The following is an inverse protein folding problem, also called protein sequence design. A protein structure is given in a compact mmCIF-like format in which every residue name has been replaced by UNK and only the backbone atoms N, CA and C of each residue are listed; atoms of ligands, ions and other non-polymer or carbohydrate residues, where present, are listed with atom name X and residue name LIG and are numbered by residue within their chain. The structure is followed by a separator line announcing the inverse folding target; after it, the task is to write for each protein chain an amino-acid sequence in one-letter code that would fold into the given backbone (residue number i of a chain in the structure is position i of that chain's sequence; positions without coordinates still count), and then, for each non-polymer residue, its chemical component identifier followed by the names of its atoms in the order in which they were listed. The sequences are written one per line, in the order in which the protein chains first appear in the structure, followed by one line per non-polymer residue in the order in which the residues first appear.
data_IF_291484107140
#
_entry.id   IF_291484107140
#
_cell.length_a   1.000
_cell.length_b   1.000
_cell.length_c   1.000
_cell.angle_alpha   90.00
_cell.angle_beta   90.00
_cell.angle_gamma   90.00
#
_symmetry.space_group_name_H-M   'P 1'
#
loop_
_entity.id
_entity.type
_entity.pdbx_description
1 polymer ?
#
# COMPACT_ATOMS: atom_id res chain seq x y z
N UNK A 1 -2.54 -15.80 -1.44
CA UNK A 1 -2.16 -14.21 -1.82
C UNK A 1 -1.47 -13.96 -0.63
N UNK A 2 -2.10 -13.62 0.52
CA UNK A 2 -1.45 -12.52 1.45
C UNK A 2 -0.56 -13.59 2.35
N UNK A 3 0.81 -13.02 1.97
CA UNK A 3 1.84 -13.83 3.09
C UNK A 3 2.22 -14.03 4.44
N UNK A 4 2.11 -15.28 4.85
CA UNK A 4 2.21 -15.64 6.24
C UNK A 4 3.16 -14.17 7.23
N UNK A 5 2.97 -14.36 8.54
CA UNK A 5 3.78 -13.15 9.18
C UNK A 5 3.95 -11.70 8.29
N UNK A 6 2.93 -11.53 8.04
CA UNK A 6 2.33 -9.76 7.82
C UNK A 6 1.98 -8.91 8.81
N UNK A 7 1.84 -8.21 9.47
CA UNK A 7 1.46 -7.46 10.38
C UNK A 7 -0.01 -7.19 10.38
N UNK A 8 -0.01 -5.87 9.48
CA UNK A 8 -1.71 -5.46 9.62
C UNK A 8 -2.19 -5.21 7.48
N UNK A 9 -2.93 -5.41 7.44
CA UNK A 9 -3.21 -5.05 5.79
C UNK A 9 -4.39 -3.88 5.67
N UNK A 10 -4.28 -3.18 5.20
CA UNK A 10 -4.89 -2.30 4.69
C UNK A 10 -5.30 -2.40 3.05
N UNK A 11 -6.41 -3.01 3.41
CA UNK A 11 -7.00 -3.69 1.05
C UNK A 11 -8.09 -3.44 0.92
N UNK A 12 -8.22 -2.34 0.15
CA UNK A 12 -9.19 -1.64 -0.83
C UNK A 12 -10.48 -0.94 0.49
N UNK A 13 -9.64 -0.13 1.27
CA UNK A 13 -9.47 0.20 2.43
C UNK A 13 -9.70 2.02 1.99
N UNK A 14 -10.52 2.41 2.58
CA UNK A 14 -10.24 4.18 2.80
C UNK A 14 -10.38 4.54 4.50
N UNK A 15 -9.76 5.99 4.32
CA UNK A 15 -9.79 6.85 5.56
C UNK A 15 -9.28 5.74 6.63
N UNK A 16 -7.82 4.83 6.47
CA UNK A 16 -7.62 4.24 7.76
C UNK A 16 -6.58 4.94 8.28
N UNK A 17 -6.37 4.69 9.95
CA UNK A 17 -5.10 5.64 10.35
C UNK A 17 -5.04 3.93 11.16
N UNK A 18 -3.11 3.71 11.28
CA UNK A 18 -2.81 2.89 11.44
C UNK A 18 -1.29 3.83 12.65
N UNK A 19 -2.11 3.92 13.76
CA UNK A 19 -1.31 4.34 14.63
C UNK A 19 -0.48 3.69 15.79
N UNK A 20 0.13 4.58 16.68
CA UNK A 20 1.01 4.26 17.67
C UNK A 20 0.75 2.29 18.14
N UNK A 21 1.45 2.28 17.10
CA UNK A 21 1.64 0.61 17.12
C UNK A 21 3.14 -0.12 17.36
N UNK A 22 3.12 -1.19 17.88
CA UNK A 22 4.91 -1.99 17.73
C UNK A 22 4.60 -3.26 16.96
N UNK A 23 5.42 -3.04 15.97
CA UNK A 23 5.87 -4.53 15.12
C UNK A 23 7.20 -4.40 15.55
N UNK A 24 7.12 -6.20 15.50
CA UNK A 24 8.19 -6.56 16.31
C UNK A 24 8.51 -8.17 15.35
N UNK A 25 9.83 -7.90 14.72
CA UNK A 25 9.94 -9.75 13.72
C UNK A 25 8.76 -10.41 13.08
N UNK A 26 7.91 -9.71 12.41
CA UNK A 26 6.78 -9.68 11.55
C UNK A 26 7.91 -10.45 10.31
N UNK A 27 7.96 -11.68 10.01
CA UNK A 27 8.14 -12.82 9.39
C UNK A 27 8.71 -12.05 7.50
N UNK A 28 7.49 -11.32 6.88
CA UNK A 28 7.12 -10.74 5.71
C UNK A 28 6.98 -9.41 5.45
N UNK A 29 6.48 -8.45 6.65
CA UNK A 29 6.35 -7.06 7.10
C UNK A 29 5.68 -6.39 7.60
N UNK A 30 5.48 -5.72 8.17
CA UNK A 30 4.55 -4.73 9.13
C UNK A 30 3.53 -4.35 8.76
N UNK A 31 3.35 -3.97 7.69
CA UNK A 31 1.95 -2.90 7.24
C UNK A 31 2.11 -3.10 5.84
N UNK A 32 1.41 -3.44 5.31
CA UNK A 32 0.21 -3.60 3.98
C UNK A 32 -0.24 -2.73 3.27
N UNK A 33 -0.25 -1.89 2.02
CA UNK A 33 -1.20 -0.97 1.87
C UNK A 33 -1.36 -1.63 0.23
N UNK A 34 -2.49 -2.05 0.34
CA UNK A 34 -2.47 -2.94 -0.76
C UNK A 34 -4.29 -2.57 -1.42
N UNK A 35 -4.46 -2.66 -2.86
CA UNK A 35 -5.58 -2.38 -3.77
C UNK A 35 -5.93 -3.82 -3.74
N UNK A 36 -7.45 -3.84 -4.20
CA UNK A 36 -8.09 -5.29 -4.32
C UNK A 36 -7.29 -5.81 -5.90
N UNK A 37 -6.99 -4.85 -6.62
CA UNK A 37 -7.12 -5.80 -8.06
C UNK A 37 -5.41 -6.71 -7.83
N UNK A 38 -4.56 -6.52 -6.80
CA UNK A 38 -3.66 -8.02 -6.15
C UNK A 38 -4.57 -9.15 -6.08
N UNK A 39 -5.44 -8.68 -5.79
CA UNK A 39 -6.01 -10.50 -5.48
C UNK A 39 -6.94 -10.66 -6.61
N UNK A 40 -7.73 -9.71 -7.32
CA UNK A 40 -8.37 -9.92 -8.30
C UNK A 40 -8.13 -9.14 -9.49
N UNK A 41 -7.76 -8.99 -10.44
CA UNK A 41 -7.15 -8.36 -11.64
C UNK A 41 -8.77 -7.97 -11.89
N UNK A 42 -9.53 -8.31 -12.18
CA UNK A 42 -10.93 -8.14 -13.15
C UNK A 42 -11.36 -6.59 -11.98
N UNK A 43 -11.56 -5.65 -12.56
CA UNK A 43 -12.23 -4.48 -11.89
C UNK A 43 -13.88 -4.66 -11.85
N UNK A 44 -14.62 -5.41 -12.23
CA UNK A 44 -15.44 -6.04 -11.82
C UNK A 44 -16.26 -6.69 -10.95
N UNK A 45 -15.40 -7.31 -10.21
CA UNK A 45 -15.27 -7.91 -9.47
C UNK A 45 -15.28 -6.84 -8.09
N UNK A 46 -14.75 -5.59 -8.49
CA UNK A 46 -14.54 -4.76 -7.12
C UNK A 46 -15.63 -3.49 -7.49
N UNK A 47 -16.63 -3.81 -8.32
CA UNK A 47 -17.48 -3.02 -8.86
C UNK A 47 -19.41 -2.74 -7.37
N UNK A 48 -19.26 -1.97 -7.23
CA UNK A 48 -20.14 -2.18 -5.85
C UNK A 48 -21.81 -1.33 -6.82
N UNK A 49 -23.19 -1.29 -6.17
CA UNK A 49 -24.22 -1.03 -6.91
C UNK A 49 -24.08 0.47 -5.79
N UNK A 50 -24.44 1.20 -5.97
CA UNK A 50 -24.59 2.70 -5.63
C UNK A 50 -25.86 2.38 -4.58
N UNK A 51 -26.79 1.75 -5.07
CA UNK A 51 -28.03 1.32 -4.04
C UNK A 51 -27.48 0.75 -2.68
N UNK A 52 -26.39 -0.18 -2.91
CA UNK A 52 -26.41 -1.02 -1.57
C UNK A 52 -25.05 -0.45 -0.55
N UNK A 53 -24.65 1.39 -0.91
CA UNK A 53 -23.89 1.71 -0.38
C UNK A 53 -24.19 2.36 1.07
N UNK A 54 -24.44 2.44 1.71
CA UNK A 54 -25.15 2.83 3.35
C UNK A 54 -24.04 4.07 3.81
N UNK A 55 -25.01 4.79 4.10
CA UNK A 55 -24.47 6.29 4.70
C UNK A 55 -24.40 7.27 3.64
N UNK A 56 -23.42 8.43 3.67
CA UNK A 56 -23.21 9.69 2.93
C UNK A 56 -21.73 9.19 2.19
N UNK A 57 -22.35 9.21 0.64
CA UNK A 57 -20.82 8.34 0.13
C UNK A 57 -20.83 9.93 -0.84
N UNK A 58 -21.01 11.34 -0.95
CA UNK A 58 -20.53 12.42 -1.71
C UNK A 58 -19.07 12.69 -1.83
N UNK A 59 -18.60 12.17 -0.31
CA UNK A 59 -17.00 12.63 -0.25
C UNK A 59 -16.14 11.50 -0.15
N UNK A 60 -16.42 10.34 -0.55
CA UNK A 60 -15.78 9.32 -0.94
C UNK A 60 -15.16 8.93 -2.01
N UNK A 61 -15.09 10.31 -2.97
CA UNK A 61 -14.56 10.27 -4.36
C UNK A 61 -14.26 8.35 -5.43
N UNK A 62 -15.10 7.85 -4.99
CA UNK A 62 -14.90 6.98 -5.29
C UNK A 62 -15.59 6.77 -7.08
N UNK A 63 -14.81 6.36 -8.05
CA UNK A 63 -14.44 5.98 -9.53
C UNK A 63 -16.07 5.41 -9.78
N UNK A 64 -16.38 5.60 -11.18
CA UNK A 64 -17.35 4.84 -12.12
C UNK A 64 -17.03 3.06 -11.69
N UNK A 65 -17.97 2.62 -11.38
CA UNK A 65 -17.55 0.95 -11.24
C UNK A 65 -17.66 0.54 -13.04
N UNK A 66 -17.59 -0.72 -12.84
CA UNK A 66 -18.24 -1.42 -14.51
C UNK A 66 -19.15 -1.46 -15.07
N UNK A 67 -20.18 -0.84 -14.43
CA UNK A 67 -21.76 -1.22 -14.99
C UNK A 67 -22.58 0.20 -14.55
N UNK A 68 -23.87 0.78 -14.94
CA UNK A 68 -24.29 1.83 -15.07
C UNK A 68 -24.85 1.78 -12.97
N UNK A 69 -24.78 3.10 -12.52
CA UNK A 69 -25.03 3.03 -11.25
C UNK A 69 -23.91 2.32 -10.23
N UNK A 70 -22.77 1.58 -11.08
CA UNK A 70 -21.81 1.09 -10.01
C UNK A 70 -20.69 2.35 -9.79
N UNK A 71 -19.92 1.86 -8.88
CA UNK A 71 -18.57 2.44 -8.28
C UNK A 71 -17.83 1.47 -7.65
N UNK A 72 -16.59 1.89 -8.52
CA UNK A 72 -15.47 0.66 -7.85
C UNK A 72 -14.77 0.87 -6.46
N UNK A 73 -14.41 0.18 -5.86
CA UNK A 73 -13.59 -0.10 -4.08
C UNK A 73 -12.93 -0.99 -4.50
N UNK A 74 -12.01 -1.04 -5.70
CA UNK A 74 -10.58 -2.28 -5.29
C UNK A 74 -9.54 -0.71 -4.76
N UNK A 75 -9.30 1.05 -4.46
CA UNK A 75 -8.25 1.38 -4.24
C UNK A 75 -7.98 1.39 -2.84
N UNK A 76 -6.90 1.53 -2.15
CA UNK A 76 -6.34 2.57 -0.68
C UNK A 76 -6.50 3.31 -0.73
N UNK A 77 -7.13 3.82 -0.08
CA UNK A 77 -7.23 5.32 -0.22
C UNK A 77 -7.42 6.30 1.25
N UNK A 78 -6.50 7.22 1.58
CA UNK A 78 -6.45 8.01 2.89
C UNK A 78 -6.44 7.43 3.52
N UNK A 79 -4.92 6.68 3.55
CA UNK A 79 -4.13 5.78 4.54
C UNK A 79 -3.22 6.82 5.39
N UNK A 80 -3.53 6.41 6.72
CA UNK A 80 -2.50 7.46 7.19
C UNK A 80 -1.85 6.45 8.21
N UNK A 81 -0.11 6.31 8.25
CA UNK A 81 0.68 5.39 8.32
C UNK A 81 1.38 6.26 9.63
N UNK A 82 1.27 6.30 11.12
CA UNK A 82 2.39 7.18 12.30
C UNK A 82 2.42 6.57 13.12
N UNK A 83 3.92 7.41 13.79
CA UNK A 83 4.05 6.82 15.41
C UNK A 83 3.73 5.14 15.66
N UNK A 84 4.51 4.84 14.79
CA UNK A 84 4.40 3.16 14.57
C UNK A 84 5.75 2.84 15.29
N UNK A 85 6.58 2.26 15.71
CA UNK A 85 7.92 1.60 16.11
C UNK A 85 7.73 -0.29 15.11
N UNK A 86 8.88 -0.09 14.25
CA UNK A 86 9.44 -0.98 13.54
C UNK A 86 10.29 -1.61 14.32
N UNK A 87 11.02 -3.29 13.82
CA UNK A 87 11.90 -3.96 14.47
C UNK A 87 12.03 -5.12 14.40
N UNK A 88 13.42 -5.59 13.31
CA UNK A 88 13.16 -7.31 12.92
C UNK A 88 12.27 -8.02 12.12
N UNK A 89 11.78 -6.91 11.13
CA UNK A 89 10.87 -7.51 10.44
C UNK A 89 11.31 -7.28 9.11
N UNK A 90 10.78 -8.16 8.10
CA UNK A 90 10.69 -8.35 6.47
C UNK A 90 12.13 -9.30 6.18
N UNK A 91 12.36 -10.04 6.96
CA UNK A 91 13.75 -10.96 6.70
C UNK A 91 13.45 -11.80 6.11
N UNK A 92 12.49 -12.52 6.26
CA UNK A 92 12.54 -14.04 6.08
C UNK A 92 10.57 -13.95 5.26
N UNK A 93 10.35 -13.34 3.55
CA UNK A 93 9.25 -13.67 3.47
C UNK A 93 8.86 -14.67 2.82
N UNK A 94 7.15 -14.98 2.84
CA UNK A 94 6.86 -16.43 2.75
C UNK A 94 6.58 -16.90 1.65
N UNK A 95 7.73 -16.99 1.10
CA UNK A 95 7.58 -17.75 -0.44
C UNK A 95 6.90 -18.94 -0.96
N UNK A 96 6.18 -19.48 0.08
CA UNK A 96 4.90 -19.99 -0.13
C UNK A 96 3.76 -19.83 -0.95
N UNK A 97 4.03 -18.52 -1.27
CA UNK A 97 2.90 -17.54 -1.42
C UNK A 97 3.48 -16.53 -2.68
N UNK A 98 2.07 -16.12 -3.78
CA UNK A 98 2.91 -15.55 -4.73
C UNK A 98 3.48 -13.91 -4.63
N UNK A 99 2.71 -13.18 -3.62
CA UNK A 99 3.05 -12.46 -2.81
C UNK A 99 4.36 -12.26 -2.39
N UNK A 100 4.56 -13.10 -1.42
CA UNK A 100 5.84 -12.94 -1.06
C UNK A 100 7.13 -13.91 -1.32
N UNK A 101 6.63 -14.69 -2.37
CA UNK A 101 7.72 -14.72 -3.69
C UNK A 101 8.18 -13.54 -4.75
N UNK A 102 7.02 -12.64 -4.64
CA UNK A 102 7.47 -11.69 -5.45
C UNK A 102 8.75 -10.43 -4.81
N UNK A 103 8.16 -10.34 -3.46
CA UNK A 103 8.97 -9.86 -2.60
C UNK A 103 10.04 -9.83 -2.46
N UNK A 104 10.43 -11.61 -2.40
CA UNK A 104 11.47 -12.46 -2.30
C UNK A 104 12.59 -11.87 -3.40
N UNK A 105 11.77 -11.88 -4.57
CA UNK A 105 12.76 -11.47 -5.93
C UNK A 105 13.05 -10.18 -5.72
N UNK A 106 12.11 -9.04 -5.49
CA UNK A 106 12.12 -7.62 -5.26
C UNK A 106 13.36 -6.91 -4.43
N UNK A 107 13.67 -7.63 -3.39
CA UNK A 107 14.74 -7.45 -1.91
C UNK A 107 15.80 -8.21 -2.18
N UNK A 108 15.70 -9.07 -2.41
CA UNK A 108 17.11 -9.93 -2.58
C UNK A 108 17.17 -10.22 -1.34
N UNK A 109 18.35 -10.31 -0.98
CA UNK A 109 19.06 -10.08 0.78
C UNK A 109 18.45 -9.51 1.09
N UNK A 110 17.86 -7.90 0.80
CA UNK A 110 17.66 -6.79 1.71
C UNK A 110 16.64 -7.34 2.71
N UNK A 111 16.50 -7.10 3.43
CA UNK A 111 14.77 -7.25 4.43
C UNK A 111 13.80 -6.17 2.95
N UNK A 112 12.72 -6.89 3.77
CA UNK A 112 11.48 -5.79 2.89
C UNK A 112 11.03 -4.82 3.84
N UNK A 113 10.39 -4.13 3.35
CA UNK A 113 10.27 -2.80 4.30
C UNK A 113 9.35 -3.07 4.71
N UNK A 114 9.43 -2.20 6.00
CA UNK A 114 8.32 -2.31 7.20
C UNK A 114 7.10 -1.64 6.68
N UNK A 115 6.61 -1.11 5.50
CA UNK A 115 5.63 -0.21 5.08
C UNK A 115 5.73 -0.45 3.55
N UNK A 116 4.68 -1.15 3.23
CA UNK A 116 4.96 -1.37 1.36
C UNK A 116 3.27 -0.95 0.82
N UNK A 117 3.30 -0.73 0.13
CA UNK A 117 2.35 0.04 -0.67
C UNK A 117 2.44 -0.27 -2.15
N UNK A 118 1.26 -0.80 -2.98
CA UNK A 118 1.31 -1.94 -3.86
C UNK A 118 1.51 -0.12 -5.12
N UNK A 119 1.34 0.86 -4.64
CA UNK A 119 1.03 2.02 -5.77
C UNK A 119 0.05 2.16 -6.81
N UNK A 120 -1.11 1.28 -6.62
CA UNK A 120 -2.44 0.75 -7.69
C UNK A 120 -2.71 1.71 -8.01
N UNK A 121 -3.59 2.58 -8.77
CA UNK A 121 -3.93 4.08 -9.11
C UNK A 121 -3.43 5.56 -8.86
N UNK A 122 -2.16 5.32 -8.43
CA UNK A 122 -1.22 6.60 -8.66
C UNK A 122 -0.53 6.80 -10.53
N UNK A 123 -0.96 8.04 -10.56
CA UNK A 123 -0.83 8.49 -12.40
C UNK A 123 1.03 8.83 -12.71
N UNK A 124 1.88 8.63 -11.65
CA UNK A 124 3.25 8.54 -12.18
C UNK A 124 3.65 8.05 -11.25
N UNK A 125 4.89 7.29 -11.76
CA UNK A 125 5.76 6.51 -11.15
C UNK A 125 7.67 6.57 -11.41
N UNK A 126 8.06 6.62 -10.94
CA UNK A 126 9.35 7.01 -10.89
C UNK A 126 10.34 5.88 -10.16
N UNK A 127 11.23 5.39 -9.98
CA UNK A 127 12.13 4.53 -9.41
C UNK A 127 13.30 5.08 -8.85
N UNK A 128 14.12 5.99 -10.14
CA UNK A 128 15.08 6.48 -9.49
C UNK A 128 15.10 7.94 -8.53
N UNK A 129 13.82 8.58 -9.40
CA UNK A 129 13.57 9.69 -8.29
C UNK A 129 12.04 9.63 -7.35
N UNK A 130 12.28 8.93 -6.48
CA UNK A 130 11.02 8.65 -5.41
C UNK A 130 10.25 10.15 -5.25
N UNK A 131 10.67 11.31 -4.84
CA UNK A 131 10.06 12.21 -4.73
C UNK A 131 9.02 13.34 -6.14
N UNK A 132 9.41 12.61 -7.14
CA UNK A 132 8.51 12.91 -8.67
C UNK A 132 7.24 11.97 -8.50
N UNK A 133 7.24 10.74 -7.58
CA UNK A 133 5.88 10.43 -7.67
C UNK A 133 4.59 11.07 -7.57
N UNK A 134 3.61 10.77 -7.78
CA UNK A 134 2.51 10.84 -7.67
C UNK A 134 1.78 10.41 -5.92
N UNK A 135 1.28 10.78 -5.28
CA UNK A 135 0.57 10.32 -4.47
C UNK A 135 -1.12 10.79 -4.37
N UNK A 136 -1.49 10.21 -5.74
CA UNK A 136 -2.96 10.39 -5.81
C UNK A 136 -4.05 9.66 -4.59
N UNK A 137 -3.26 8.61 -4.17
CA UNK A 137 -4.15 7.89 -3.31
C UNK A 137 -4.15 8.60 -1.71
N UNK A 138 -3.70 9.73 -1.17
CA UNK A 138 -3.48 10.05 -0.10
C UNK A 138 -2.89 9.24 1.01
N UNK A 139 -1.60 8.47 0.35
CA UNK A 139 -1.24 7.92 1.37
C UNK A 139 -0.03 8.62 2.14
N UNK A 140 -0.21 8.43 3.32
CA UNK A 140 0.66 9.60 4.23
C UNK A 140 1.81 8.40 5.24
N UNK A 141 2.61 8.07 5.22
CA UNK A 141 3.91 7.92 6.27
C UNK A 141 4.79 8.93 7.32
N UNK A 142 4.61 8.74 7.98
CA UNK A 142 5.60 9.70 9.21
C UNK A 142 5.68 9.65 10.74
N UNK A 143 6.66 10.12 11.01
CA UNK A 143 6.59 10.11 12.46
C UNK A 143 6.93 8.45 13.10
N UNK A 144 7.52 7.65 12.27
CA UNK A 144 7.35 6.21 12.60
C UNK A 144 8.69 5.98 12.73
N UNK A 145 9.11 5.54 13.91
CA UNK A 145 10.44 4.82 14.56
C UNK A 145 10.78 3.80 13.46
N UNK A 146 12.33 4.10 13.04
CA UNK A 146 12.91 2.93 12.45
C UNK A 146 12.07 2.17 11.44
N UNK A 147 10.95 2.56 10.86
CA UNK A 147 10.30 2.23 9.96
C UNK A 147 10.78 2.73 8.27
N UNK A 148 10.52 1.73 7.41
CA UNK A 148 10.94 1.95 5.71
C UNK A 148 10.00 1.69 5.38
N UNK A 149 9.92 2.60 3.80
CA UNK A 149 8.60 2.65 2.75
C UNK A 149 9.20 2.55 1.37
N UNK A 150 8.41 1.38 0.89
CA UNK A 150 8.53 0.67 -0.35
C UNK A 150 7.47 1.00 -1.27
N UNK A 151 7.46 1.52 -2.03
CA UNK A 151 6.30 1.64 -3.41
C UNK A 151 6.68 0.38 -4.12
N UNK A 152 5.84 -0.83 -4.40
CA UNK A 152 5.79 -1.83 -5.17
C UNK A 152 5.86 -1.98 -6.92
N UNK A 153 5.10 -0.38 -7.48
CA UNK A 153 4.82 -0.64 -8.72
C UNK A 153 3.98 -1.83 -8.96
N UNK A 154 3.26 -2.39 -8.43
CA UNK A 154 2.33 -3.72 -8.60
C UNK A 154 1.89 -3.36 -9.91
N UNK A 155 0.92 -2.48 -10.71
CA UNK A 155 0.77 -2.62 -12.43
C UNK A 155 2.45 -3.82 -13.01
N UNK A 156 3.06 -2.70 -12.77
CA UNK A 156 4.63 -3.37 -13.76
C UNK A 156 4.51 -4.86 -13.05
N UNK A 157 4.58 -5.30 -12.27
CA UNK A 157 5.05 -6.48 -11.45
C UNK A 157 4.16 -7.31 -11.95
N UNK A 158 2.81 -6.99 -12.13
CA UNK A 158 1.54 -8.04 -12.62
C UNK A 158 2.20 -8.30 -14.38
N UNK A 159 2.64 -7.17 -14.75
CA UNK A 159 2.92 -7.13 -16.50
C UNK A 159 4.41 -8.05 -16.55
N UNK A 160 5.41 -7.59 -15.70
CA UNK A 160 7.07 -8.24 -16.07
C UNK A 160 6.88 -8.23 -14.68
N UNK A 161 7.09 -9.56 -13.27
CA UNK A 161 7.64 -9.34 -12.15
C UNK A 161 9.42 -9.32 -12.78
N UNK A 162 9.45 -8.49 -11.27
CA UNK A 162 11.12 -8.03 -11.15
C UNK A 162 11.29 -6.35 -11.66
N UNK A 163 10.05 -5.57 -12.26
CA UNK A 163 10.12 -4.36 -12.68
C UNK A 163 10.58 -3.38 -11.71
N UNK A 164 10.91 -2.23 -12.08
CA UNK A 164 11.61 -1.19 -10.94
C UNK A 164 10.34 -1.17 -10.26
N UNK A 165 10.92 -1.03 -8.69
CA UNK A 165 10.26 -0.63 -7.48
C UNK A 165 11.10 0.17 -6.83
N UNK A 166 10.67 0.99 -5.56
CA UNK A 166 11.91 1.96 -4.75
C UNK A 166 11.47 1.60 -3.80
N UNK A 167 12.32 1.48 -2.41
CA UNK A 167 12.63 1.33 -0.98
C UNK A 167 13.17 2.71 -0.46
N UNK A 168 12.55 3.43 0.57
CA UNK A 168 13.27 4.68 1.24
C UNK A 168 13.58 4.16 2.51
N UNK A 169 14.57 4.30 3.02
CA UNK A 169 15.27 3.56 4.71
C UNK A 169 14.78 4.96 5.14
N UNK A 170 14.64 5.79 4.93
CA UNK A 170 15.11 7.23 5.81
C UNK A 170 13.92 8.40 5.31
N UNK A 171 13.23 8.78 6.63
CA UNK A 171 12.25 10.06 6.36
C UNK A 171 13.33 11.47 5.77
N UNK A 172 12.26 12.29 5.30
CA UNK A 172 11.21 12.55 4.67
C UNK A 172 10.76 11.30 3.40
N UNK A 173 9.75 10.84 3.82
CA UNK A 173 9.28 9.96 2.37
C UNK A 173 8.52 11.03 1.64
N UNK A 174 8.97 11.47 1.01
CA UNK A 174 8.40 12.47 -0.24
C UNK A 174 7.99 11.14 -1.47
N UNK A 175 6.63 11.51 -2.22
CA UNK A 175 5.76 12.11 -1.51
C UNK A 175 5.08 11.63 -0.38
N UNK A 176 4.90 11.03 0.00
CA UNK A 176 3.91 10.36 1.37
C UNK A 176 4.10 11.04 2.51
N UNK A 177 4.88 12.08 3.07
CA UNK A 177 5.17 12.52 4.06
C UNK A 177 3.60 13.07 4.58
N UNK A 178 3.67 13.07 6.29
CA UNK A 178 2.27 13.07 6.96
C UNK A 178 2.55 14.58 7.44
N UNK A 179 3.83 15.08 6.94
CA UNK A 179 4.13 17.01 7.56
C UNK A 179 2.81 17.88 7.07
N UNK A 180 2.23 17.34 6.21
CA UNK A 180 1.04 18.07 5.72
C UNK A 180 -0.38 17.95 6.58
N UNK A 181 -0.56 16.73 7.44
CA UNK A 181 -1.45 16.32 8.08
C UNK A 181 -1.22 16.67 9.49
N UNK A 182 -0.58 17.29 10.24
CA UNK A 182 -0.47 17.72 11.20
C UNK A 182 -0.69 19.26 12.27
N UNK A 183 -1.60 19.58 11.09
CA UNK A 183 -1.70 20.89 10.92
C UNK A 183 -3.03 21.01 10.77
N UNK A 184 -4.32 19.97 11.46
CA UNK A 184 -5.44 19.85 10.77
C UNK A 184 -6.15 19.81 12.25
#
# INVERSE_FOLDING_TARGET
IIPAGTGTFAMASRRVEITDNTYENNQTGDIAILSGLIVDSDPAVWSLDVAELVGDHDDLGLLPGAGPNTVSNFRSENIVIARNTHSGSGENPDISRDMGFLLALLYGDDPVDSVLYDGIGESMFDAEVPANNSNDNHVCVGGNTAGTFGNLNAVAQLETPGSPHFSLTEAPFAPYDCTALEGG
#
